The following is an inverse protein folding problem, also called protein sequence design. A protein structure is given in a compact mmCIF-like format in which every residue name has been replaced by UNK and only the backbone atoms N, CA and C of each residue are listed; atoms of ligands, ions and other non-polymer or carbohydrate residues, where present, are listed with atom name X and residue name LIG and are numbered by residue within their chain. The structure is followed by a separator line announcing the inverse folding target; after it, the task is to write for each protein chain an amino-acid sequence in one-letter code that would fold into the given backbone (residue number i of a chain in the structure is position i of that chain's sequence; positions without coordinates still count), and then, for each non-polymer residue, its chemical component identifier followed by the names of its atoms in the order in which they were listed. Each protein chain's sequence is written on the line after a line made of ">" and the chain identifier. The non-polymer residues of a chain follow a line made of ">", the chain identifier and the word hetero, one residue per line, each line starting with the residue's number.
data_IF_736954992606
#
_entry.id   IF_736954992606
#
_cell.length_a   1.000
_cell.length_b   1.000
_cell.length_c   1.000
_cell.angle_alpha   90.00
_cell.angle_beta   90.00
_cell.angle_gamma   90.00
#
_symmetry.space_group_name_H-M   'P 1'
#
loop_
_entity.id
_entity.type
_entity.pdbx_description
1 polymer ?
#
# COMPACT_ATOMS: atom_id res chain seq x y z
N UNK A 1 -3.51 9.11 -10.24
CA UNK A 1 -2.21 8.16 -9.85
C UNK A 1 -2.58 7.50 -8.67
N UNK A 2 -1.31 6.18 -8.14
CA UNK A 2 -1.71 5.65 -7.05
C UNK A 2 -1.96 7.03 -5.81
N UNK A 3 -2.62 6.13 -4.87
CA UNK A 3 -3.19 6.76 -3.29
C UNK A 3 -1.77 7.19 -2.36
N UNK A 4 -1.08 8.26 -2.04
CA UNK A 4 -0.51 8.64 -1.46
C UNK A 4 -0.62 7.60 -0.09
N UNK A 5 0.95 7.62 0.49
CA UNK A 5 0.83 6.67 2.06
C UNK A 5 -0.28 7.50 3.48
N UNK A 6 -1.10 6.73 4.01
CA UNK A 6 -2.22 7.15 4.37
C UNK A 6 -3.27 7.78 4.14
N UNK A 7 -3.29 8.22 2.32
CA UNK A 7 -4.59 8.61 1.35
C UNK A 7 -5.28 7.57 1.17
N UNK A 8 -5.34 6.31 1.44
CA UNK A 8 -6.30 5.48 1.31
C UNK A 8 -6.22 4.43 2.98
N UNK A 9 -7.16 3.73 3.54
CA UNK A 9 -7.23 2.90 4.49
C UNK A 9 -6.69 1.70 3.57
N UNK A 10 -5.91 0.85 4.64
CA UNK A 10 -5.38 -0.64 4.31
C UNK A 10 -6.58 -0.96 5.14
N UNK A 11 -6.14 -2.81 4.14
CA UNK A 11 -7.58 -3.72 4.80
C UNK A 11 -7.62 -3.79 6.18
N UNK A 12 -6.29 -3.56 7.11
CA UNK A 12 -6.65 -3.33 8.63
C UNK A 12 -7.60 -2.28 8.93
N UNK A 13 -7.11 -1.36 8.70
CA UNK A 13 -7.14 0.15 8.77
C UNK A 13 -8.88 0.72 8.40
N UNK A 14 -9.46 0.16 7.50
CA UNK A 14 -10.41 0.35 6.61
C UNK A 14 -11.41 -1.15 6.44
N UNK A 15 -10.99 -1.92 6.81
CA UNK A 15 -11.14 -3.67 6.81
C UNK A 15 -11.54 -3.91 5.29
N UNK A 16 -12.08 -5.36 5.27
CA UNK A 16 -12.39 -5.57 3.50
C UNK A 16 -13.75 -6.89 3.83
N UNK A 17 -14.70 -6.79 2.73
CA UNK A 17 -15.11 -7.90 2.61
C UNK A 17 -14.73 -9.08 2.45
N UNK A 18 -14.40 -10.07 3.21
CA UNK A 18 -13.67 -11.51 3.56
C UNK A 18 -13.92 -12.45 1.90
N UNK A 19 -15.70 -11.92 1.78
CA UNK A 19 -15.87 -12.61 0.18
C UNK A 19 -15.27 -11.91 -1.32
N UNK A 20 -15.18 -10.70 -1.06
CA UNK A 20 -14.75 -9.81 -1.89
C UNK A 20 -12.87 -10.79 -2.57
N UNK A 21 -12.44 -10.25 -0.77
CA UNK A 21 -10.84 -11.13 -1.85
C UNK A 21 -11.18 -12.64 -2.36
N UNK A 22 -11.78 -13.40 -2.01
CA UNK A 22 -12.11 -14.63 -2.69
C UNK A 22 -12.19 -14.41 -3.73
N UNK A 23 -13.42 -13.75 -4.47
CA UNK A 23 -13.41 -13.78 -5.90
C UNK A 23 -12.37 -13.04 -6.54
N UNK A 24 -11.76 -12.14 -6.15
CA UNK A 24 -10.50 -10.99 -6.79
C UNK A 24 -9.51 -12.53 -6.85
N UNK A 25 -9.12 -13.25 -6.02
CA UNK A 25 -7.78 -14.27 -5.71
C UNK A 25 -8.34 -15.55 -6.87
N UNK A 26 -9.43 -15.67 -6.78
CA UNK A 26 -9.99 -16.77 -7.84
C UNK A 26 -10.10 -16.53 -9.37
N UNK A 27 -10.44 -15.32 -9.31
CA UNK A 27 -10.08 -14.72 -10.78
C UNK A 27 -8.70 -14.88 -11.17
N UNK A 28 -7.95 -14.28 -10.39
CA UNK A 28 -6.64 -13.95 -10.99
C UNK A 28 -5.86 -15.28 -10.96
N UNK A 29 -6.36 -16.24 -10.09
CA UNK A 29 -5.28 -17.85 -10.16
C UNK A 29 -6.15 -18.22 -11.03
N UNK A 30 -7.52 -18.08 -11.82
CA UNK A 30 -7.87 -18.50 -13.30
C UNK A 30 -7.10 -17.96 -14.26
N UNK A 31 -6.45 -16.22 -14.36
CA UNK A 31 -5.76 -15.77 -15.64
C UNK A 31 -4.35 -16.70 -15.60
N UNK A 32 -3.65 -16.37 -14.67
CA UNK A 32 -2.43 -17.20 -14.23
C UNK A 32 -2.64 -18.84 -14.51
N UNK A 33 -3.72 -20.00 -14.50
CA UNK A 33 -3.63 -20.75 -14.90
C UNK A 33 -3.75 -20.59 -16.82
N UNK A 34 -4.45 -19.69 -17.24
CA UNK A 34 -4.47 -19.39 -18.46
C UNK A 34 -3.04 -19.04 -19.15
N UNK A 35 -2.41 -18.45 -18.75
CA UNK A 35 -1.11 -18.02 -18.99
C UNK A 35 -0.22 -19.11 -18.97
N UNK A 36 -0.16 -20.08 -17.53
CA UNK A 36 0.94 -20.80 -17.46
C UNK A 36 0.69 -22.54 -18.66
N UNK A 37 -0.56 -22.38 -18.85
CA UNK A 37 -1.13 -23.29 -19.76
C UNK A 37 -1.09 -22.95 -21.50
N UNK A 38 -0.69 -22.06 -21.69
CA UNK A 38 -0.51 -21.24 -22.82
C UNK A 38 -1.78 -20.99 -23.42
N UNK A 39 -2.57 -21.24 -22.66
CA UNK A 39 -4.08 -19.84 -23.03
C UNK A 39 -4.10 -18.78 -23.52
N UNK A 40 -3.29 -18.30 -23.99
CA UNK A 40 -3.09 -16.62 -24.06
C UNK A 40 -4.06 -15.74 -24.41
N UNK A 41 -4.41 -16.31 -25.58
CA UNK A 41 -5.96 -15.92 -26.61
C UNK A 41 -7.50 -15.70 -25.72
N UNK A 42 -6.84 -15.99 -24.14
CA UNK A 42 -8.38 -16.54 -23.46
C UNK A 42 -8.17 -15.84 -22.20
N UNK A 43 -7.19 -15.23 -22.25
CA UNK A 43 -6.64 -14.25 -20.79
C UNK A 43 -7.73 -12.62 -21.15
N UNK A 44 -8.48 -12.33 -19.78
CA UNK A 44 -8.71 -11.27 -19.44
C UNK A 44 -7.53 -10.01 -19.71
N UNK A 45 -8.05 -9.33 -20.40
CA UNK A 45 -7.50 -7.67 -20.74
C UNK A 45 -7.75 -6.53 -20.16
N UNK A 46 -9.15 -6.69 -19.88
CA UNK A 46 -9.67 -5.54 -19.26
C UNK A 46 -9.56 -5.36 -18.31
N UNK A 47 -9.33 -4.17 -17.20
CA UNK A 47 -9.55 -3.74 -16.11
C UNK A 47 -11.23 -4.46 -15.56
N UNK A 48 -11.46 -5.35 -14.64
CA UNK A 48 -12.49 -5.50 -14.03
C UNK A 48 -12.72 -4.86 -12.80
N UNK A 49 -13.80 -4.31 -12.59
CA UNK A 49 -14.30 -3.29 -11.46
C UNK A 49 -15.94 -4.47 -10.65
N UNK A 50 -15.40 -4.67 -9.12
CA UNK A 50 -16.40 -4.99 -8.74
C UNK A 50 -16.76 -4.44 -7.83
N UNK A 51 -18.27 -4.37 -7.32
CA UNK A 51 -18.92 -3.94 -6.12
C UNK A 51 -19.57 -5.04 -5.82
N UNK A 52 -19.38 -5.54 -4.81
CA UNK A 52 -20.19 -7.12 -4.48
C UNK A 52 -21.43 -6.58 -3.62
N UNK A 53 -21.23 -5.41 -3.16
CA UNK A 53 -22.71 -5.10 -2.22
C UNK A 53 -24.03 -4.39 -2.79
N UNK A 54 -23.45 -3.88 -4.02
CA UNK A 54 -24.20 -3.33 -4.72
C UNK A 54 -24.44 -4.19 -5.83
N UNK A 55 -24.27 -5.03 -6.12
CA UNK A 55 -23.77 -6.82 -7.37
C UNK A 55 -23.45 -6.07 -8.90
N UNK A 56 -22.30 -4.73 -8.08
CA UNK A 56 -22.33 -4.14 -10.07
C UNK A 56 -20.90 -5.13 -10.26
N UNK A 57 -20.70 -5.10 -11.33
CA UNK A 57 -19.69 -5.63 -12.32
C UNK A 57 -19.54 -4.83 -13.59
N UNK A 58 -18.16 -4.32 -13.97
CA UNK A 58 -18.01 -3.55 -15.27
C UNK A 58 -16.56 -4.44 -15.53
N UNK A 59 -16.85 -4.26 -16.94
CA UNK A 59 -15.25 -4.62 -17.66
C UNK A 59 -15.12 -3.00 -18.41
N UNK A 60 -13.29 -2.58 -18.03
CA UNK A 60 -13.15 -1.35 -18.77
C UNK A 60 -12.18 -1.51 -19.42
N UNK A 61 -12.27 -1.74 -20.52
CA UNK A 61 -11.03 -1.68 -22.10
C UNK A 61 -9.95 -0.55 -21.58
N UNK A 62 -8.80 -0.72 -21.29
CA UNK A 62 -8.10 0.05 -21.06
C UNK A 62 -6.82 -0.02 -21.90
N UNK A 63 -6.61 -1.06 -22.93
CA UNK A 63 -5.56 -1.11 -24.13
C UNK A 63 -6.02 0.34 -24.70
N UNK A 64 -7.12 1.13 -25.31
CA UNK A 64 -6.47 2.24 -26.01
C UNK A 64 -5.70 3.11 -25.04
N UNK A 65 -5.62 3.48 -24.15
CA UNK A 65 -4.89 4.15 -22.70
C UNK A 65 -3.43 3.94 -23.69
N UNK A 66 -3.10 3.04 -24.32
CA UNK A 66 -1.74 3.08 -24.19
C UNK A 66 -1.24 3.68 -25.76
N UNK A 67 0.09 4.50 -25.64
CA UNK A 67 0.41 5.53 -26.31
C UNK A 67 -0.26 6.75 -26.34
N UNK A 68 -1.72 6.51 -25.58
CA UNK A 68 -2.37 8.48 -25.48
C UNK A 68 -1.98 9.20 -24.43
N UNK A 69 -1.04 8.39 -23.77
CA UNK A 69 -0.52 9.29 -22.23
C UNK A 69 1.01 9.62 -22.32
N UNK A 70 1.61 10.74 -22.25
CA UNK A 70 3.08 10.58 -22.41
C UNK A 70 4.07 9.56 -20.68
N UNK A 71 3.91 8.50 -20.84
CA UNK A 71 3.98 7.45 -19.88
C UNK A 71 5.48 7.22 -19.71
N UNK A 72 6.34 8.37 -18.22
CA UNK A 72 7.34 7.96 -17.89
C UNK A 72 8.27 6.28 -18.69
N UNK A 73 7.53 5.29 -17.81
CA UNK A 73 7.44 3.88 -17.74
C UNK A 73 7.50 3.66 -18.96
N UNK A 74 6.27 3.41 -20.22
CA UNK A 74 5.96 2.73 -21.14
C UNK A 74 6.94 3.67 -22.36
N UNK A 75 6.71 5.22 -22.65
CA UNK A 75 7.28 5.45 -23.31
C UNK A 75 9.00 6.17 -23.09
N UNK A 76 9.38 6.53 -21.72
CA UNK A 76 10.72 7.30 -21.71
C UNK A 76 11.14 5.71 -21.17
N UNK A 77 10.98 5.03 -20.99
CA UNK A 77 11.65 3.56 -20.43
C UNK A 77 12.38 4.00 -19.06
N UNK A 78 11.89 5.30 -18.16
CA UNK A 78 12.28 5.38 -16.67
C UNK A 78 11.65 4.50 -16.34
N UNK A 79 12.50 3.61 -15.04
CA UNK A 79 11.60 2.50 -14.56
C UNK A 79 11.84 3.14 -12.42
N UNK A 80 11.77 4.20 -12.76
CA UNK A 80 12.25 4.76 -11.03
C UNK A 80 11.65 3.90 -9.55
N UNK A 81 10.88 2.54 -9.92
CA UNK A 81 10.76 1.41 -9.03
C UNK A 81 11.63 0.85 -9.02
N UNK A 82 11.96 0.41 -10.37
CA UNK A 82 13.38 -0.79 -10.70
C UNK A 82 14.31 -0.04 -10.12
N UNK A 83 15.12 0.56 -10.58
CA UNK A 83 16.34 1.88 -10.41
C UNK A 83 16.39 2.27 -8.95
N UNK A 84 15.28 1.88 -8.26
CA UNK A 84 15.49 2.25 -6.23
C UNK A 84 15.20 3.83 -6.00
N UNK A 85 14.92 4.50 -6.92
CA UNK A 85 14.56 6.44 -6.51
C UNK A 85 12.80 6.29 -5.62
N UNK A 86 12.01 5.81 -5.80
CA UNK A 86 11.12 5.34 -5.21
C UNK A 86 11.37 4.10 -3.69
N UNK A 87 12.08 3.66 -3.13
CA UNK A 87 12.88 2.65 -2.73
C UNK A 87 12.51 3.24 -1.30
N UNK A 88 11.35 1.82 -0.38
CA UNK A 88 11.70 2.39 0.79
C UNK A 88 12.75 2.41 1.58
N UNK A 89 13.96 3.34 2.13
CA UNK A 89 15.01 3.32 2.88
C UNK A 89 14.73 2.55 4.44
N UNK A 90 15.10 1.57 5.05
CA UNK A 90 15.24 1.02 5.88
C UNK A 90 16.49 1.40 6.61
N UNK A 91 16.48 2.24 8.28
CA UNK A 91 17.48 1.67 8.93
C UNK A 91 17.55 1.10 10.31
N UNK A 92 17.77 0.37 10.25
CA UNK A 92 17.56 -0.44 12.20
C UNK A 92 18.65 0.29 13.13
N UNK A 93 17.74 1.55 14.23
CA UNK A 93 17.85 2.06 14.80
C UNK A 93 18.87 0.83 16.09
N UNK A 94 20.32 0.74 16.37
CA UNK A 94 21.12 0.40 16.74
C UNK A 94 21.40 -0.12 18.61
N UNK A 95 20.18 -1.17 19.18
CA UNK A 95 20.38 -0.93 20.51
C UNK A 95 18.80 -0.45 21.18
N UNK A 96 18.14 -0.20 20.46
CA UNK A 96 16.72 0.52 20.65
C UNK A 96 15.78 -0.32 20.60
N UNK A 97 15.77 -1.43 19.86
CA UNK A 97 14.60 -2.38 19.31
C UNK A 97 13.71 -1.48 18.39
N UNK A 98 14.55 -1.20 17.45
CA UNK A 98 13.54 0.04 16.61
C UNK A 98 13.89 0.08 15.45
N UNK A 99 13.19 -0.06 14.73
CA UNK A 99 13.68 0.45 12.87
C UNK A 99 12.96 1.87 12.67
N UNK A 100 13.66 2.70 11.91
CA UNK A 100 13.40 3.30 10.99
C UNK A 100 13.11 3.46 9.73
N UNK A 101 11.73 3.62 9.45
CA UNK A 101 11.46 3.65 8.19
C UNK A 101 10.88 4.77 7.33
N UNK A 102 11.86 4.95 5.95
CA UNK A 102 11.21 6.51 5.43
C UNK A 102 11.12 5.97 4.04
N UNK A 103 10.83 6.67 3.23
CA UNK A 103 10.01 6.99 1.28
C UNK A 103 11.31 8.27 1.40
N UNK A 104 12.01 7.99 -0.29
CA UNK A 104 13.32 9.32 -0.20
C UNK A 104 11.64 10.27 -0.86
N UNK A 105 10.59 9.79 -1.47
CA UNK A 105 9.30 11.39 -1.63
C UNK A 105 9.20 11.42 -0.26
N UNK A 106 8.96 12.75 0.08
CA UNK A 106 7.89 13.22 1.30
C UNK A 106 6.72 12.70 0.88
N UNK A 107 5.95 12.42 1.46
CA UNK A 107 4.07 12.44 1.79
C UNK A 107 3.70 13.35 2.63
N UNK A 108 2.99 14.29 2.09
CA UNK A 108 2.00 14.83 3.10
C UNK A 108 0.99 14.30 3.63
N UNK A 109 1.67 13.21 4.82
CA UNK A 109 0.27 13.01 5.86
C UNK A 109 -0.46 13.76 6.55
N UNK A 110 -1.85 13.29 6.83
CA UNK A 110 -2.63 14.09 7.16
C UNK A 110 -3.09 13.31 8.78
N UNK A 111 -2.55 13.80 9.42
CA UNK A 111 -2.62 13.04 11.16
C UNK A 111 -3.83 12.88 11.54
N UNK A 112 -5.01 14.38 10.97
CA UNK A 112 -6.05 13.80 11.87
C UNK A 112 -7.18 12.93 11.06
N UNK A 113 -7.21 12.67 9.73
CA UNK A 113 -7.85 11.45 8.81
C UNK A 113 -6.72 9.76 9.98
N UNK A 114 -5.66 10.37 9.85
CA UNK A 114 -4.91 8.87 10.50
C UNK A 114 -5.51 8.33 11.38
N UNK A 115 -5.57 9.52 12.20
CA UNK A 115 -5.97 9.05 13.47
C UNK A 115 -7.28 8.73 14.11
N UNK A 116 -8.30 8.98 13.21
CA UNK A 116 -9.59 8.66 13.28
C UNK A 116 -9.66 7.16 13.12
N UNK A 117 -8.32 6.56 12.14
CA UNK A 117 -8.62 5.63 10.96
C UNK A 117 -7.82 4.47 12.49
N UNK A 118 -6.87 4.94 12.92
CA UNK A 118 -5.88 4.20 13.59
C UNK A 118 -6.10 4.04 15.23
N UNK A 119 -6.96 4.97 15.58
CA UNK A 119 -7.77 4.96 16.55
C UNK A 119 -8.58 3.80 17.39
N UNK A 120 -9.30 3.16 16.47
CA UNK A 120 -10.12 2.46 16.37
C UNK A 120 -9.18 0.67 16.92
N UNK A 121 -7.88 1.11 16.72
CA UNK A 121 -7.06 0.02 16.71
C UNK A 121 -6.25 -0.39 17.85
N UNK A 122 -6.08 0.83 18.10
CA UNK A 122 -4.83 1.11 19.54
C UNK A 122 -4.92 2.53 19.54
N UNK A 123 -4.13 2.75 20.41
CA UNK A 123 -3.92 4.58 21.12
C UNK A 123 -3.41 5.40 20.34
N UNK A 124 -3.97 6.26 20.35
CA UNK A 124 -3.42 6.96 19.03
C UNK A 124 -3.50 8.38 19.95
N UNK A 125 -1.96 9.26 19.96
CA UNK A 125 -2.24 10.78 20.25
C UNK A 125 -1.41 11.62 18.77
N UNK A 126 -1.55 12.42 18.56
CA UNK A 126 -0.62 13.42 17.51
C UNK A 126 -0.79 14.96 18.24
N UNK A 127 0.28 15.47 17.26
CA UNK A 127 0.26 17.15 17.32
C UNK A 127 0.76 17.28 15.86
N UNK A 128 1.37 18.78 15.65
CA UNK A 128 1.77 19.00 14.23
C UNK A 128 2.78 18.45 13.87
N UNK A 129 3.70 17.97 14.70
CA UNK A 129 5.23 17.17 14.59
C UNK A 129 5.31 16.18 14.31
N UNK A 130 4.16 15.53 15.00
CA UNK A 130 4.00 13.55 14.95
C UNK A 130 3.08 13.28 15.41
N UNK A 131 2.64 11.73 14.64
CA UNK A 131 1.59 11.39 15.56
C UNK A 131 2.38 9.75 16.27
N UNK A 132 1.88 9.43 17.47
CA UNK A 132 1.90 8.45 17.70
C UNK A 132 0.86 6.98 17.75
N UNK A 133 1.55 5.97 17.41
CA UNK A 133 0.44 4.97 17.61
C UNK A 133 1.14 4.06 18.19
N UNK A 134 -0.16 3.35 19.43
CA UNK A 134 0.57 1.91 20.13
C UNK A 134 -0.30 0.81 20.11
N UNK A 135 0.00 -0.19 19.39
CA UNK A 135 -1.06 -1.47 19.01
C UNK A 135 -0.14 -2.66 19.37
N UNK A 136 -0.81 -3.55 19.93
CA UNK A 136 -0.11 -4.55 20.58
C UNK A 136 1.48 -4.59 20.97
N UNK A 137 2.18 -4.93 20.99
CA UNK A 137 3.99 -4.68 21.24
C UNK A 137 4.35 -3.88 20.43
N UNK A 138 3.97 -2.83 19.92
CA UNK A 138 4.47 -2.44 18.87
C UNK A 138 4.40 -0.80 19.24
N UNK A 139 4.91 0.65 19.10
CA UNK A 139 5.01 1.47 19.14
C UNK A 139 6.00 2.60 17.69
N UNK A 140 4.56 3.08 17.60
CA UNK A 140 4.82 3.76 16.43
C UNK A 140 4.83 5.33 16.34
N UNK A 141 6.26 6.17 15.77
CA UNK A 141 6.29 7.60 15.64
C UNK A 141 6.50 7.51 14.13
N UNK A 142 5.43 8.80 13.80
CA UNK A 142 5.31 9.14 12.07
C UNK A 142 5.48 10.36 12.57
N UNK A 143 6.59 10.81 11.10
CA UNK A 143 6.49 11.95 10.98
C UNK A 143 5.63 12.94 9.93
N UNK A 144 5.55 14.08 9.34
CA UNK A 144 4.85 14.39 8.63
C UNK A 144 5.09 14.29 7.01
N UNK A 145 6.04 13.82 6.66
CA UNK A 145 7.03 13.46 5.66
C UNK A 145 6.79 11.87 5.27
N UNK A 146 6.08 11.01 6.12
CA UNK A 146 5.95 9.99 5.63
C UNK A 146 7.12 9.18 6.61
N UNK A 147 8.16 9.82 7.27
CA UNK A 147 8.99 9.10 7.99
C UNK A 147 8.34 8.52 9.29
N UNK A 148 8.37 6.61 9.58
CA UNK A 148 8.49 6.26 10.80
C UNK A 148 9.32 5.88 11.49
N UNK A 149 9.34 5.80 12.60
CA UNK A 149 9.75 4.84 13.69
C UNK A 149 9.02 3.99 14.46
N UNK A 150 9.30 2.73 14.12
CA UNK A 150 9.06 1.49 15.00
C UNK A 150 9.44 0.54 15.94
N UNK A 151 8.97 0.90 17.05
CA UNK A 151 9.53 0.52 18.14
C UNK A 151 9.02 -1.25 18.50
N UNK A 152 9.54 -2.16 19.16
CA UNK A 152 9.09 -3.27 19.35
C UNK A 152 9.61 -4.59 18.31
N UNK A 153 10.99 -4.53 17.33
CA UNK A 153 11.21 -4.92 16.13
C UNK A 153 12.76 -4.37 15.98
N UNK A 154 13.48 -5.14 15.95
CA UNK A 154 14.72 -4.72 15.32
C UNK A 154 14.98 -5.65 13.93
N UNK A 155 13.83 -6.14 13.62
CA UNK A 155 13.95 -6.56 12.22
C UNK A 155 13.71 -6.25 11.00
N UNK A 156 14.11 -5.64 10.28
CA UNK A 156 13.86 -4.66 9.16
C UNK A 156 12.48 -5.22 8.20
N UNK A 157 12.38 -6.57 8.01
CA UNK A 157 11.51 -6.80 7.09
C UNK A 157 10.19 -6.85 8.00
N UNK A 158 9.85 -7.17 9.11
CA UNK A 158 9.05 -6.96 9.75
C UNK A 158 8.65 -5.27 10.23
N UNK A 159 9.50 -4.45 10.36
CA UNK A 159 8.94 -3.30 10.34
C UNK A 159 8.20 -2.72 9.43
N UNK A 160 8.85 -3.52 7.79
CA UNK A 160 8.10 -2.60 6.55
C UNK A 160 7.07 -3.61 6.63
N UNK A 161 6.85 -4.72 7.09
CA UNK A 161 5.47 -4.86 6.94
C UNK A 161 4.14 -4.53 7.55
N UNK A 162 4.86 -3.60 8.86
CA UNK A 162 3.86 -3.30 10.08
C UNK A 162 3.51 -1.79 9.37
N UNK A 163 4.76 -1.24 8.77
CA UNK A 163 4.54 0.20 8.29
C UNK A 163 3.49 0.07 6.90
N UNK A 164 3.51 -0.65 6.48
CA UNK A 164 2.73 -1.43 4.80
C UNK A 164 1.23 -1.75 5.35
N UNK A 165 0.88 -2.23 6.50
CA UNK A 165 -0.24 -2.80 7.72
C UNK A 165 -0.83 -1.72 7.76
N UNK A 166 -0.16 -0.52 8.97
CA UNK A 166 -0.89 0.26 9.44
C UNK A 166 -0.85 1.85 8.51
N UNK A 167 0.36 2.22 8.30
CA UNK A 167 0.23 3.62 7.61
C UNK A 167 0.39 3.75 6.37
N UNK A 168 0.28 2.75 5.33
CA UNK A 168 -0.32 2.38 3.86
C UNK A 168 0.86 2.57 3.11
N UNK A 169 1.68 1.46 2.84
CA UNK A 169 2.95 1.84 1.45
C UNK A 169 3.33 0.05 1.43
#
# INVERSE_FOLDING_TARGET
>A
AAPAPGEAGTCETAGVLGPMVNIIASLQATEALKILTGRRDKINRELLYFDIWDNVQRRIKIAPLLGKVDCPCCKHRRFEWLDGAHGSQTTSLCGRNAVQVSHRTPAKLNFEEMASHLGKMGEVSYNRFLLKFKVEDYEFTVFPDGRAIIKGTADVDKARTLYAKYIGH
#
